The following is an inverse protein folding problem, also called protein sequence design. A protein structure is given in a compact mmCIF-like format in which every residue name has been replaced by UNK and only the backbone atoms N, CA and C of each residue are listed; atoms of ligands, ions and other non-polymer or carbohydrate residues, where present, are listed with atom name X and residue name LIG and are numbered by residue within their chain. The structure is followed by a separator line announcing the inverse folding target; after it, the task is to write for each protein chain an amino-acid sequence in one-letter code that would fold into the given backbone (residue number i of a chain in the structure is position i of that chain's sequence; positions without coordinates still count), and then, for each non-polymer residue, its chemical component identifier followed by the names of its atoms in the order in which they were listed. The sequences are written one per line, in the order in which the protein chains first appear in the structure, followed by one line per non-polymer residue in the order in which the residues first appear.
data_IF_139174915365
#
_entry.id   IF_139174915365
#
_cell.length_a   1.000
_cell.length_b   1.000
_cell.length_c   1.000
_cell.angle_alpha   90.00
_cell.angle_beta   90.00
_cell.angle_gamma   90.00
#
_symmetry.space_group_name_H-M   'P 1'
#
loop_
_entity.id
_entity.type
_entity.pdbx_description
1 polymer ?
#
# COMPACT_ATOMS: atom_id res chain seq x y z
N UNK A 1 29.96 3.84 -12.01
CA UNK A 1 28.68 2.98 -12.84
C UNK A 1 28.23 1.96 -11.12
N UNK A 2 28.49 2.96 -10.30
CA UNK A 2 27.75 2.13 -8.89
C UNK A 2 26.50 3.14 -8.46
N UNK A 3 26.24 3.75 -8.44
CA UNK A 3 25.04 4.82 -8.54
C UNK A 3 23.82 4.04 -8.44
N UNK A 4 23.99 3.46 -9.76
CA UNK A 4 22.74 2.85 -10.42
C UNK A 4 22.00 2.38 -9.40
N UNK A 5 22.96 0.77 -9.84
CA UNK A 5 22.72 -0.76 -8.72
C UNK A 5 21.71 0.18 -7.24
N UNK A 6 22.34 0.63 -6.86
CA UNK A 6 21.76 0.84 -5.03
C UNK A 6 20.45 1.63 -5.14
N UNK A 7 20.24 2.44 -6.50
CA UNK A 7 18.85 3.13 -6.65
C UNK A 7 17.79 2.06 -7.14
N UNK A 8 18.71 1.19 -8.10
CA UNK A 8 17.11 0.29 -8.29
C UNK A 8 16.74 -0.84 -7.37
N UNK A 9 18.00 -1.04 -6.75
CA UNK A 9 17.42 -1.54 -5.76
C UNK A 9 16.86 -1.44 -4.50
N UNK A 10 16.93 -0.12 -3.73
CA UNK A 10 15.92 0.96 -3.26
C UNK A 10 15.06 0.57 -3.51
N UNK A 11 14.67 1.18 -4.68
CA UNK A 11 12.91 1.11 -5.80
C UNK A 11 12.54 0.34 -5.57
N UNK A 12 12.84 -1.05 -5.61
CA UNK A 12 12.31 -2.12 -5.73
C UNK A 12 12.03 -2.93 -4.51
N UNK A 13 12.93 -2.42 -3.47
CA UNK A 13 12.47 -2.68 -1.77
C UNK A 13 11.32 -1.92 -1.25
N UNK A 14 11.11 -0.34 -2.10
CA UNK A 14 10.30 0.28 -1.33
C UNK A 14 8.79 -0.15 -2.06
N UNK A 15 8.70 -0.67 -3.33
CA UNK A 15 7.75 -1.23 -4.31
C UNK A 15 7.04 -2.34 -3.48
N UNK A 16 7.86 -3.29 -3.27
CA UNK A 16 7.73 -4.60 -2.66
C UNK A 16 7.06 -4.49 -1.22
N UNK A 17 7.65 -3.49 -0.10
CA UNK A 17 6.96 -2.98 1.28
C UNK A 17 5.53 -2.04 0.76
N UNK A 18 5.27 -1.61 -0.29
CA UNK A 18 4.08 -0.91 -0.52
C UNK A 18 3.03 -1.77 -1.21
N UNK A 19 3.51 -3.28 -1.80
CA UNK A 19 2.61 -4.34 -2.23
C UNK A 19 2.07 -4.93 -1.07
N UNK A 20 3.17 -5.16 0.05
CA UNK A 20 2.77 -5.87 1.10
C UNK A 20 1.83 -4.77 2.24
N UNK A 21 2.17 -3.52 2.37
CA UNK A 21 1.62 -3.05 3.26
C UNK A 21 -0.08 -2.85 2.74
N UNK A 22 -0.30 -2.76 1.27
CA UNK A 22 -1.33 -2.73 0.79
C UNK A 22 -2.31 -4.04 1.11
N UNK A 23 -1.81 -4.95 0.75
CA UNK A 23 -1.80 -6.93 1.29
C UNK A 23 -2.92 -7.02 2.84
N UNK A 24 -2.05 -6.34 3.59
CA UNK A 24 -2.26 -6.11 5.29
C UNK A 24 -3.40 -5.34 5.49
N UNK A 25 -3.30 -4.29 4.48
CA UNK A 25 -4.20 -3.57 4.85
C UNK A 25 -6.00 -3.98 4.50
N UNK A 26 -5.75 -4.58 3.35
CA UNK A 26 -6.80 -4.81 2.65
C UNK A 26 -7.42 -6.13 3.90
N UNK A 27 -6.82 -7.26 4.62
CA UNK A 27 -6.82 -8.47 4.94
C UNK A 27 -7.56 -7.67 6.57
N UNK A 28 -6.84 -6.05 7.03
CA UNK A 28 -7.43 -5.61 8.09
C UNK A 28 -8.74 -5.29 7.91
N UNK A 29 -8.97 -4.52 7.40
CA UNK A 29 -10.48 -3.97 6.40
C UNK A 29 -11.28 -5.21 6.08
N UNK A 30 -10.95 -6.26 5.62
CA UNK A 30 -11.94 -7.44 5.81
C UNK A 30 -12.17 -8.24 6.70
N UNK A 31 -10.99 -7.86 7.83
CA UNK A 31 -10.95 -8.51 9.46
C UNK A 31 -12.25 -7.57 10.21
N UNK A 32 -12.23 -6.50 9.57
CA UNK A 32 -13.41 -5.67 10.49
C UNK A 32 -12.42 -5.14 11.45
N UNK A 33 -10.75 -4.72 11.61
CA UNK A 33 -10.11 -4.26 12.36
C UNK A 33 -10.18 -2.93 12.63
N UNK A 34 -10.46 -2.68 13.50
CA UNK A 34 -10.52 -0.73 13.91
C UNK A 34 -9.91 0.16 13.60
N UNK A 35 -8.87 -0.26 13.63
CA UNK A 35 -7.69 1.14 13.32
C UNK A 35 -6.98 -0.26 12.20
N UNK A 36 -7.57 0.14 10.88
CA UNK A 36 -6.86 -0.72 9.79
C UNK A 36 -5.11 -0.82 9.70
N UNK A 37 -5.31 0.90 9.41
CA UNK A 37 -3.47 1.57 9.16
C UNK A 37 -2.58 1.53 10.29
N UNK A 38 -3.18 1.43 11.42
CA UNK A 38 -1.99 1.64 12.59
C UNK A 38 -1.80 0.31 12.88
N UNK A 39 -2.56 -0.79 12.39
CA UNK A 39 -2.32 -2.03 12.64
C UNK A 39 -1.26 -3.06 11.38
N UNK A 40 -1.64 -1.98 10.06
CA UNK A 40 -1.18 -2.51 8.77
C UNK A 40 0.69 -1.79 9.01
N UNK A 41 0.68 -0.96 9.99
CA UNK A 41 2.15 -0.15 10.26
C UNK A 41 2.87 -0.96 11.12
N UNK A 42 1.55 -2.00 12.29
CA UNK A 42 2.40 -2.63 13.01
C UNK A 42 2.95 -4.09 12.36
N UNK A 43 2.43 -4.20 11.67
CA UNK A 43 2.69 -5.63 10.70
C UNK A 43 3.55 -5.57 9.79
N UNK A 44 3.82 -4.07 9.00
CA UNK A 44 4.76 -4.23 8.86
C UNK A 44 6.33 -4.27 9.07
N UNK A 45 6.24 -3.27 10.31
CA UNK A 45 7.00 -3.27 11.18
C UNK A 45 7.65 -5.17 11.61
N UNK A 46 6.68 -5.68 12.11
CA UNK A 46 7.37 -7.10 12.36
C UNK A 46 7.42 -8.02 10.77
N UNK A 47 7.31 -7.65 9.99
CA UNK A 47 7.69 -8.44 9.28
C UNK A 47 8.18 -8.41 7.79
N UNK A 48 8.62 -6.82 7.71
CA UNK A 48 9.81 -6.73 7.22
C UNK A 48 10.88 -6.08 7.65
N UNK A 49 11.34 -6.37 9.02
CA UNK A 49 12.58 -6.29 9.56
C UNK A 49 12.69 -4.87 9.53
N UNK A 50 11.81 -3.98 9.88
CA UNK A 50 11.58 -2.63 9.85
C UNK A 50 11.24 -2.16 11.44
N UNK A 51 11.83 -1.10 11.66
CA UNK A 51 11.86 -0.14 13.06
C UNK A 51 10.03 0.36 13.04
N UNK A 52 9.56 0.07 14.17
CA UNK A 52 8.05 0.61 13.97
C UNK A 52 7.89 1.96 13.93
N UNK A 53 8.60 2.98 14.31
CA UNK A 53 8.53 4.18 13.57
C UNK A 53 8.46 4.46 12.33
N UNK A 54 9.62 3.62 11.79
CA UNK A 54 10.13 3.74 10.27
C UNK A 54 8.67 3.65 9.74
N UNK A 55 8.00 1.78 10.21
CA UNK A 55 7.06 1.53 9.17
C UNK A 55 5.69 2.23 9.55
N UNK A 56 5.14 2.95 10.39
CA UNK A 56 4.55 4.02 10.67
C UNK A 56 4.42 4.84 9.91
N UNK A 57 5.84 5.93 9.85
CA UNK A 57 6.30 7.16 8.96
C UNK A 57 5.10 6.29 7.03
N UNK A 58 5.99 4.92 7.12
CA UNK A 58 6.07 4.71 5.90
C UNK A 58 5.05 4.57 5.06
N UNK A 59 3.53 3.67 6.04
CA UNK A 59 2.64 3.08 5.88
C UNK A 59 1.49 4.66 6.03
N UNK A 60 1.40 5.72 6.81
CA UNK A 60 1.16 7.05 6.78
C UNK A 60 1.47 8.02 5.60
N UNK A 61 2.58 7.79 4.75
CA UNK A 61 3.14 8.75 4.24
C UNK A 61 2.66 8.44 2.71
N UNK A 62 2.29 7.00 2.92
CA UNK A 62 1.64 6.40 1.30
C UNK A 62 0.45 5.56 1.63
N UNK A 63 -0.21 6.63 2.44
CA UNK A 63 -1.56 5.60 2.92
C UNK A 63 -2.89 5.69 1.92
N UNK A 64 -2.89 7.07 1.07
CA UNK A 64 -3.63 6.73 -0.18
C UNK A 64 -3.02 5.49 -1.45
N UNK A 65 -1.60 5.32 -1.61
CA UNK A 65 -1.27 4.36 -2.09
C UNK A 65 -1.94 3.00 -1.69
N UNK A 66 -1.04 2.71 -0.60
CA UNK A 66 -2.09 1.97 0.15
C UNK A 66 -3.08 1.58 -0.03
N UNK A 67 -4.50 2.91 0.48
CA UNK A 67 -5.92 2.14 0.27
C UNK A 67 -5.91 1.80 -1.47
N UNK A 68 -5.50 2.66 -2.39
CA UNK A 68 -6.12 2.12 -4.06
C UNK A 68 -5.01 1.06 -3.99
N UNK A 69 -4.22 0.63 -4.05
CA UNK A 69 -4.00 -0.93 -4.26
C UNK A 69 -4.80 -1.65 -3.23
N UNK A 70 -5.25 -1.64 -2.02
CA UNK A 70 -6.12 -2.25 -1.47
C UNK A 70 -7.18 -2.88 -2.36
N UNK A 71 -7.87 -1.54 -2.62
CA UNK A 71 -9.24 -1.37 -3.05
C UNK A 71 -9.42 -2.37 -4.35
N UNK A 72 -7.91 -2.31 -5.00
CA UNK A 72 -7.90 -2.99 -6.28
C UNK A 72 -7.96 -4.93 -6.15
N UNK A 73 -6.89 -4.89 -4.63
CA UNK A 73 -7.06 -6.35 -4.37
C UNK A 73 -8.24 -7.04 -3.68
N UNK A 74 -9.02 -6.07 -3.24
CA UNK A 74 -9.87 -6.32 -2.70
C UNK A 74 -11.50 -6.48 -4.28
N UNK A 75 -10.97 -6.07 -4.74
CA UNK A 75 -11.94 -6.08 -5.96
C UNK A 75 -11.65 -6.70 -7.56
N UNK A 76 -10.67 -7.80 -7.13
CA UNK A 76 -9.66 -8.69 -8.00
C UNK A 76 -9.53 -9.81 -7.55
N UNK A 77 -10.24 -10.90 -8.52
CA UNK A 77 -9.95 -11.98 -8.38
C UNK A 77 -9.01 -12.93 -9.85
N UNK A 78 -8.30 -12.28 -10.17
CA UNK A 78 -7.48 -12.23 -10.83
C UNK A 78 -6.44 -11.11 -11.14
N UNK A 79 -5.25 -11.57 -12.05
CA UNK A 79 -4.16 -10.55 -12.42
C UNK A 79 -4.63 -9.93 -13.48
N UNK A 80 -5.18 -10.00 -14.51
CA UNK A 80 -5.86 -9.00 -15.57
C UNK A 80 -7.40 -8.18 -14.61
N UNK A 81 -7.55 -8.90 -13.96
CA UNK A 81 -8.79 -7.83 -13.75
C UNK A 81 -8.10 -6.84 -12.04
N UNK A 82 -6.98 -7.51 -11.62
CA UNK A 82 -6.26 -6.53 -11.00
C UNK A 82 -5.86 -5.02 -11.52
N UNK A 83 -5.32 -5.45 -12.72
CA UNK A 83 -4.84 -4.66 -13.97
C UNK A 83 -5.72 -3.32 -13.86
N UNK A 84 -6.62 -4.19 -14.69
CA UNK A 84 -8.22 -3.35 -14.83
C UNK A 84 -8.33 -1.97 -13.58
N UNK A 85 -8.17 -2.70 -12.29
CA UNK A 85 -8.33 -1.99 -11.27
C UNK A 85 -7.91 -0.87 -10.93
N UNK A 86 -6.41 -1.27 -11.39
CA UNK A 86 -5.30 -0.30 -11.29
C UNK A 86 -5.70 0.93 -12.59
N UNK A 87 -6.19 0.19 -13.40
CA UNK A 87 -6.80 1.57 -14.56
C UNK A 87 -7.03 2.73 -14.29
N UNK A 88 -8.53 1.69 -13.24
CA UNK A 88 -9.78 2.67 -12.88
C UNK A 88 -9.27 3.83 -11.76
N UNK A 89 -8.48 3.42 -11.10
CA UNK A 89 -7.45 4.22 -9.79
C UNK A 89 -7.10 5.63 -10.49
N UNK A 90 -6.47 5.53 -11.84
CA UNK A 90 -5.81 6.71 -12.64
C UNK A 90 -6.93 7.78 -12.93
N UNK A 91 -8.42 7.47 -13.20
CA UNK A 91 -9.61 7.86 -13.61
C UNK A 91 -9.87 8.01 -12.90
N UNK A 92 -10.26 7.82 -11.30
CA UNK A 92 -10.91 8.42 -10.28
C UNK A 92 -10.90 9.59 -9.46
N UNK A 93 -11.76 10.48 -9.98
CA UNK A 93 -11.83 12.08 -9.20
C UNK A 93 -10.92 11.92 -8.24
N UNK A 94 -9.80 12.77 -7.34
CA UNK A 94 -9.19 12.67 -6.21
C UNK A 94 -10.31 12.53 -4.98
N UNK A 95 -10.21 11.51 -4.24
CA UNK A 95 -11.54 11.24 -3.33
C UNK A 95 -10.34 12.16 -2.01
N UNK A 96 -10.44 13.50 -2.06
CA UNK A 96 -10.77 14.62 -1.08
C UNK A 96 -10.36 16.06 -1.47
N UNK A 97 -11.70 16.41 -2.02
CA UNK A 97 -11.96 17.89 -2.54
C UNK A 97 -13.01 18.42 -2.02
N UNK A 98 -13.78 19.48 -1.84
CA UNK A 98 -14.74 19.87 -0.55
C UNK A 98 -16.01 20.12 -1.71
N UNK A 99 -16.75 19.45 -1.76
CA UNK A 99 -17.79 19.56 -2.72
C UNK A 99 -18.70 18.32 -1.99
N UNK A 100 -19.62 18.34 -0.89
CA UNK A 100 -20.65 18.33 -0.31
C UNK A 100 -21.01 18.93 1.11
#
# INVERSE_FOLDING_TARGET
MAGDANGSKRMREFKEQLVKASRMYAMCQKAGVAEPMDVTGMAVAAFEDMPLREALVFVRTNEQNVKDLAWAFANSKSAEEFEQRLGEIKTLPERGGPGR
#
